data_IF_617537143190
#
_entry.id   IF_617537143190
#
_cell.length_a   1.000
_cell.length_b   1.000
_cell.length_c   1.000
_cell.angle_alpha   90.00
_cell.angle_beta   90.00
_cell.angle_gamma   90.00
#
_symmetry.space_group_name_H-M   'P 1'
#
loop_
_entity.id
_entity.type
_entity.pdbx_description
1 polymer ?
#
# COMPACT_ATOMS: atom_id res chain seq x y z
N UNK A 1 -35.58 -5.42 39.61
CA UNK A 1 -35.09 -5.57 38.25
C UNK A 1 -34.26 -5.33 37.19
N UNK A 2 -33.23 -4.14 37.69
CA UNK A 2 -32.77 -3.36 36.38
C UNK A 2 -31.56 -3.60 36.06
N UNK A 3 -30.64 -4.54 37.26
CA UNK A 3 -29.34 -4.75 36.73
C UNK A 3 -28.95 -5.62 36.02
N UNK A 4 -29.71 -6.38 35.10
CA UNK A 4 -29.02 -7.56 34.37
C UNK A 4 -29.14 -7.03 32.86
N UNK A 5 -29.74 -5.96 32.58
CA UNK A 5 -30.01 -4.89 31.22
C UNK A 5 -28.84 -4.41 31.11
N UNK A 6 -27.99 -4.09 31.91
CA UNK A 6 -26.98 -3.32 32.03
C UNK A 6 -25.83 -4.59 31.72
N UNK A 7 -25.57 -5.33 32.01
CA UNK A 7 -24.31 -5.97 32.12
C UNK A 7 -24.29 -6.78 30.80
N UNK A 8 -25.57 -6.88 29.81
CA UNK A 8 -25.40 -7.93 28.82
C UNK A 8 -25.73 -6.47 27.76
N UNK A 9 -25.67 -4.75 27.99
CA UNK A 9 -25.47 -4.09 27.31
C UNK A 9 -23.95 -3.54 27.11
N UNK A 10 -23.47 -3.91 28.29
CA UNK A 10 -22.13 -3.30 28.16
C UNK A 10 -20.79 -4.33 27.30
N UNK A 11 -21.26 -5.73 27.66
CA UNK A 11 -20.88 -6.65 26.86
C UNK A 11 -21.15 -6.96 25.16
N UNK A 12 -21.84 -6.99 25.12
CA UNK A 12 -22.21 -5.89 23.68
C UNK A 12 -21.52 -4.69 23.07
N UNK A 13 -21.73 -3.77 24.00
CA UNK A 13 -20.74 -2.80 23.41
C UNK A 13 -18.72 -2.92 23.62
N UNK A 14 -18.52 -3.86 24.34
CA UNK A 14 -17.18 -4.10 24.10
C UNK A 14 -16.92 -5.41 22.87
N UNK A 15 -17.83 -5.80 22.36
CA UNK A 15 -17.14 -6.28 20.85
C UNK A 15 -17.48 -5.22 19.60
N UNK A 16 -17.54 -4.20 20.04
CA UNK A 16 -17.69 -3.39 18.37
C UNK A 16 -16.45 -2.35 18.41
N UNK A 17 -15.30 -2.63 18.59
CA UNK A 17 -13.82 -2.36 18.38
C UNK A 17 -12.82 -3.17 17.63
N UNK A 18 -13.25 -3.91 16.71
CA UNK A 18 -12.63 -4.56 15.57
C UNK A 18 -12.57 -4.46 14.49
N UNK A 19 -12.64 -3.13 13.74
CA UNK A 19 -12.75 -2.85 12.50
C UNK A 19 -12.03 -1.86 11.62
N UNK A 20 -11.08 -2.65 11.20
CA UNK A 20 -10.07 -2.00 10.16
C UNK A 20 -9.07 -0.59 10.27
N UNK A 21 -7.83 -2.02 10.76
CA UNK A 21 -6.40 -1.53 10.83
C UNK A 21 -5.81 -2.31 10.63
N UNK A 22 -6.42 -3.30 9.50
CA UNK A 22 -5.28 -4.25 8.48
C UNK A 22 -4.78 -3.35 7.61
N UNK A 23 -4.05 -2.54 7.57
CA UNK A 23 -2.43 -1.94 6.86
C UNK A 23 -1.66 -2.94 6.32
N UNK A 24 -2.69 -3.13 4.90
CA UNK A 24 -1.80 -4.03 3.59
C UNK A 24 -0.69 -3.58 3.29
N UNK A 25 0.16 -3.49 3.38
CA UNK A 25 1.11 -3.19 2.96
C UNK A 25 1.89 -4.87 2.29
N UNK A 26 1.54 -4.23 0.55
CA UNK A 26 2.01 -5.53 -0.14
C UNK A 26 3.29 -5.51 -0.72
N UNK A 27 4.31 -6.93 0.00
CA UNK A 27 5.71 -6.65 -0.65
C UNK A 27 5.49 -7.22 -2.11
N UNK A 28 6.23 -6.69 -2.79
CA UNK A 28 6.13 -7.53 -4.46
C UNK A 28 8.19 -7.54 -4.45
N UNK A 29 8.22 -8.92 -5.28
CA UNK A 29 9.71 -9.30 -5.28
C UNK A 29 9.41 -9.24 -7.06
N UNK A 30 11.07 -9.78 -7.45
CA UNK A 30 10.81 -9.63 -9.05
C UNK A 30 10.17 -10.66 -9.64
N UNK A 31 10.21 -11.80 -8.58
CA UNK A 31 9.00 -12.81 -8.98
C UNK A 31 7.57 -12.81 -9.67
N UNK A 32 7.07 -11.88 -8.92
CA UNK A 32 5.48 -11.39 -8.74
C UNK A 32 5.45 -10.24 -9.74
N UNK A 33 6.36 -9.52 -9.66
CA UNK A 33 6.10 -8.19 -10.82
C UNK A 33 7.35 -8.07 -11.76
N UNK A 34 7.26 -8.50 -12.90
CA UNK A 34 8.30 -8.60 -14.02
C UNK A 34 9.04 -7.24 -13.97
N UNK A 35 8.12 -6.10 -14.01
CA UNK A 35 8.39 -4.70 -14.19
C UNK A 35 9.34 -4.35 -12.95
N UNK A 36 10.01 -5.01 -11.59
CA UNK A 36 10.53 -4.85 -11.12
C UNK A 36 12.01 -5.43 -11.38
N UNK A 37 12.91 -4.46 -11.45
CA UNK A 37 14.37 -4.56 -11.96
C UNK A 37 15.24 -3.24 -11.28
N UNK A 38 16.57 -4.06 -10.99
CA UNK A 38 17.95 -2.91 -10.51
C UNK A 38 18.71 -2.89 -11.91
N UNK A 39 19.13 -1.57 -12.23
CA UNK A 39 20.28 -1.82 -13.00
C UNK A 39 21.17 -0.17 -12.25
N UNK A 40 22.25 -0.51 -12.30
CA UNK A 40 23.14 0.59 -11.71
C UNK A 40 23.33 1.13 -10.05
N UNK A 41 22.59 0.23 -9.32
CA UNK A 41 22.28 0.11 -8.07
C UNK A 41 20.76 1.24 -7.97
N UNK A 42 20.20 1.31 -9.34
CA UNK A 42 19.19 2.28 -9.44
C UNK A 42 17.62 1.48 -9.23
N UNK A 43 16.84 1.14 -8.22
CA UNK A 43 15.70 0.37 -8.61
C UNK A 43 14.86 0.70 -9.14
N UNK A 44 13.66 -0.18 -10.69
CA UNK A 44 12.82 0.51 -11.02
C UNK A 44 11.64 -0.20 -10.91
N UNK A 45 10.50 0.21 -11.05
CA UNK A 45 9.00 -0.41 -10.66
C UNK A 45 8.36 0.72 -11.33
N UNK A 46 7.71 -0.45 -12.99
CA UNK A 46 6.71 0.06 -13.37
C UNK A 46 6.98 1.05 -14.19
N UNK A 47 8.32 1.15 -14.83
CA UNK A 47 8.91 1.76 -15.49
C UNK A 47 9.28 3.11 -14.64
N UNK A 48 9.20 3.66 -13.30
CA UNK A 48 9.66 4.74 -12.31
C UNK A 48 10.74 4.84 -11.71
N UNK A 49 11.34 5.23 -11.57
CA UNK A 49 13.33 5.41 -10.55
C UNK A 49 12.67 5.38 -9.19
N UNK A 50 12.91 4.52 -8.40
CA UNK A 50 12.83 4.52 -6.82
C UNK A 50 14.27 4.59 -5.94
N UNK A 51 15.19 5.62 -6.58
CA UNK A 51 16.22 5.34 -6.22
C UNK A 51 16.03 6.17 -4.75
N UNK A 52 16.18 5.92 -3.22
CA UNK A 52 16.61 6.70 -2.47
C UNK A 52 15.74 5.48 -1.00
N UNK A 53 15.66 6.02 -0.07
CA UNK A 53 14.92 5.53 0.95
C UNK A 53 13.75 6.01 1.73
N UNK A 54 13.61 7.19 0.46
CA UNK A 54 12.08 7.46 0.68
C UNK A 54 10.81 7.21 0.08
N UNK A 55 9.56 7.39 0.24
CA UNK A 55 8.59 6.93 -0.27
C UNK A 55 8.29 7.58 -1.80
N UNK A 56 7.96 7.07 -2.91
CA UNK A 56 7.46 7.64 -4.06
C UNK A 56 6.06 7.68 -3.84
N UNK A 57 5.21 8.98 -3.89
CA UNK A 57 3.41 8.94 -3.67
C UNK A 57 3.10 9.42 -5.06
N UNK A 58 2.35 8.58 -5.40
CA UNK A 58 1.53 8.52 -6.47
C UNK A 58 -0.23 8.71 -6.41
N UNK A 59 -0.57 9.32 -7.40
CA UNK A 59 -2.05 10.21 -7.74
C UNK A 59 -2.38 8.76 -8.09
N UNK A 60 -1.84 8.19 -9.35
CA UNK A 60 -2.23 7.04 -10.48
C UNK A 60 -1.16 5.66 -10.15
N UNK A 61 -1.65 4.63 -9.87
CA UNK A 61 -2.30 4.62 -8.77
C UNK A 61 -2.22 4.95 -7.53
N UNK A 62 -3.41 5.51 -6.35
CA UNK A 62 -3.19 5.99 -5.28
C UNK A 62 -2.06 5.01 -4.75
N UNK A 63 -1.56 5.14 -4.31
CA UNK A 63 0.12 4.57 -3.66
C UNK A 63 0.86 4.97 -3.31
N UNK A 64 1.89 4.64 -2.58
CA UNK A 64 2.99 5.05 -2.43
C UNK A 64 3.96 3.77 -2.38
N UNK A 65 5.04 3.86 -3.15
CA UNK A 65 5.66 2.63 -3.14
C UNK A 65 7.69 3.44 -2.84
N UNK A 66 8.12 2.20 -1.77
CA UNK A 66 9.65 1.88 -1.88
C UNK A 66 10.09 0.95 -1.88
N UNK A 67 11.55 1.57 -2.76
CA UNK A 67 12.46 0.18 -3.06
C UNK A 67 13.15 -0.25 -1.83
N UNK A 68 14.26 -1.23 -1.78
CA UNK A 68 14.53 -1.91 -1.05
C UNK A 68 15.83 -3.16 -2.13
N UNK A 69 16.98 -2.43 -2.16
CA UNK A 69 17.62 -3.45 -2.73
C UNK A 69 18.16 -4.78 -1.37
N UNK A 70 18.31 -5.52 -2.16
CA UNK A 70 18.64 -6.86 -0.81
C UNK A 70 19.73 -7.93 -1.32
N UNK A 71 19.75 -9.29 -0.76
CA UNK A 71 20.89 -9.87 -1.45
C UNK A 71 20.15 -10.90 -2.10
N UNK A 72 18.84 -10.88 -2.37
CA UNK A 72 18.24 -11.84 -3.10
C UNK A 72 17.42 -10.72 -4.27
N UNK A 73 18.01 -9.82 -4.83
CA UNK A 73 17.45 -8.51 -5.44
C UNK A 73 16.31 -7.71 -4.70
N UNK A 74 15.99 -6.76 -5.84
CA UNK A 74 15.10 -5.59 -5.17
C UNK A 74 14.05 -5.97 -4.86
N UNK A 75 13.63 -5.54 -3.96
CA UNK A 75 12.11 -5.54 -3.37
C UNK A 75 10.86 -4.09 -2.92
N UNK A 76 9.94 -4.42 -3.49
CA UNK A 76 9.44 -2.76 -3.80
C UNK A 76 8.21 -3.40 -2.62
N UNK A 77 7.39 -2.44 -1.43
CA UNK A 77 6.93 -1.78 -1.09
C UNK A 77 5.83 -1.14 -1.41
N UNK A 78 4.69 -1.26 -1.36
CA UNK A 78 3.64 -1.03 -2.40
C UNK A 78 2.47 -0.48 -1.33
N UNK A 79 1.91 0.38 -1.04
CA UNK A 79 0.76 0.81 0.07
C UNK A 79 -0.40 1.66 -0.34
N UNK A 80 -1.40 0.84 -0.77
CA UNK A 80 -2.25 2.12 -1.19
C UNK A 80 -3.83 2.25 -0.44
N UNK A 81 -4.81 2.67 -0.56
CA UNK A 81 -5.83 3.16 0.03
C UNK A 81 -6.63 2.46 0.82
N UNK A 82 -6.78 1.09 0.31
CA UNK A 82 -7.56 -0.10 0.42
C UNK A 82 -6.64 -1.26 0.49
N UNK A 83 -7.10 -2.59 1.05
CA UNK A 83 -6.33 -4.09 0.96
C UNK A 83 -6.73 -4.38 -0.72
N UNK A 84 -6.45 -3.68 -1.71
CA UNK A 84 -7.00 -4.60 -3.23
C UNK A 84 -6.12 -5.71 -3.04
N UNK A 85 -6.42 -6.50 -3.19
CA UNK A 85 -6.30 -7.93 -3.77
C UNK A 85 -5.51 -8.02 -4.95
N UNK A 86 -3.75 -8.40 -4.95
CA UNK A 86 -2.64 -8.08 -5.57
C UNK A 86 -2.94 -8.25 -7.23
N UNK A 87 -4.43 -8.45 -7.49
CA UNK A 87 -4.85 -8.98 -9.12
C UNK A 87 -4.91 -7.90 -9.72
N UNK A 88 -4.41 -7.32 -11.04
CA UNK A 88 -4.34 -7.10 -12.18
C UNK A 88 -4.74 -5.38 -12.02
N UNK A 89 -3.20 -4.48 -11.89
CA UNK A 89 -3.03 -2.96 -12.47
C UNK A 89 -1.24 -3.31 -12.68
N UNK A 90 -0.95 -3.97 -14.36
CA UNK A 90 0.30 -3.52 -14.70
C UNK A 90 -0.08 -2.61 -14.51
N UNK A 91 0.59 -1.46 -14.69
CA UNK A 91 0.94 -0.12 -15.24
C UNK A 91 2.23 -0.67 -16.04
N UNK A 92 2.21 -0.79 -16.88
CA UNK A 92 2.86 -1.15 -17.98
C UNK A 92 4.28 -0.56 -18.44
N UNK A 93 3.92 1.41 -17.95
CA UNK A 93 4.49 2.11 -18.15
C UNK A 93 4.22 3.70 -17.28
N UNK A 94 5.19 4.69 -17.11
CA UNK A 94 5.43 5.68 -16.68
C UNK A 94 3.47 7.02 -16.74
N UNK A 95 2.82 6.73 -15.93
CA UNK A 95 1.59 7.70 -16.07
C UNK A 95 1.37 8.99 -15.73
N UNK A 96 1.11 9.88 -16.24
CA UNK A 96 1.05 11.42 -15.90
C UNK A 96 0.40 11.25 -14.33
N UNK A 97 1.07 12.29 -13.13
CA UNK A 97 0.61 12.19 -12.07
C UNK A 97 0.02 13.61 -11.56
N UNK A 98 -1.34 13.63 -11.20
CA UNK A 98 -1.91 15.25 -10.35
C UNK A 98 -0.66 15.51 -9.00
N UNK A 99 0.50 16.39 -9.15
CA UNK A 99 1.36 16.61 -7.90
C UNK A 99 0.07 16.86 -6.77
N UNK A 100 -0.86 17.71 -6.80
CA UNK A 100 -1.84 18.40 -5.87
C UNK A 100 -2.74 17.06 -5.33
N UNK A 101 -2.55 15.76 -6.05
CA UNK A 101 -3.32 14.99 -5.65
C UNK A 101 -2.84 13.21 -5.25
N UNK A 102 -1.94 13.08 -5.05
CA UNK A 102 -0.60 12.20 -4.62
C UNK A 102 -1.21 11.23 -3.32
N UNK A 103 -0.91 10.35 -3.23
CA UNK A 103 -1.42 9.74 -1.80
C UNK A 103 -0.52 10.41 -0.43
N UNK A 104 -1.55 10.68 0.43
CA UNK A 104 -2.85 10.00 0.63
C UNK A 104 -4.11 10.71 0.18
N UNK A 105 -3.73 11.73 -0.07
CA UNK A 105 -5.11 12.59 -0.65
C UNK A 105 -5.89 12.04 -1.27
N UNK A 106 -5.19 11.51 -2.76
CA UNK A 106 -6.38 10.78 -3.61
C UNK A 106 -6.88 9.88 -2.68
N UNK A 107 -6.66 9.36 -1.46
CA UNK A 107 -7.37 8.32 -1.17
C UNK A 107 -9.06 8.37 -0.49
N UNK A 108 -8.84 9.75 -0.31
CA UNK A 108 -10.43 10.66 -0.12
C UNK A 108 -11.49 10.37 -1.27
N UNK A 109 -11.15 10.12 -2.36
CA UNK A 109 -11.80 9.87 -3.60
C UNK A 109 -12.76 8.74 -3.71
#
# INVERSE_FOLDING_TARGET
>A
TGVKKSMMLLVLLLFVFEVNAAFAAQSYSMMRDQSLHSQDKTCWFRGYNLTGIVWKVMEKPCERWKCKLTKEGPKVFVQGCKAVTASGRLIVEEVEQNSTNLWPLCCKQ
#
